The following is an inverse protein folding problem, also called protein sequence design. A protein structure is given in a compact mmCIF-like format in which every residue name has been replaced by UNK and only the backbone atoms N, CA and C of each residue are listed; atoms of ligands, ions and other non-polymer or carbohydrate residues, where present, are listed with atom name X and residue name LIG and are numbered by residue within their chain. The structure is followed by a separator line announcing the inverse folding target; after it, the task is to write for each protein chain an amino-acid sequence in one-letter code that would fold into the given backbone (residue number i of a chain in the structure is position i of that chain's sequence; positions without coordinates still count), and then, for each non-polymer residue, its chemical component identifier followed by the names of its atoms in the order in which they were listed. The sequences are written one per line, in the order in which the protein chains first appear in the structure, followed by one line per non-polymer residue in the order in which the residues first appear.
data_IF_013699700522
#
_entry.id   IF_013699700522
#
_cell.length_a   1.000
_cell.length_b   1.000
_cell.length_c   1.000
_cell.angle_alpha   90.00
_cell.angle_beta   90.00
_cell.angle_gamma   90.00
#
_symmetry.space_group_name_H-M   'P 1'
#
loop_
_entity.id
_entity.type
_entity.pdbx_description
1 polymer ?
#
# COMPACT_ATOMS: atom_id res chain seq x y z
N UNK A 1 29.12 39.98 -2.59
CA UNK A 1 29.60 38.83 -2.17
C UNK A 1 28.15 37.84 -1.50
N UNK A 2 27.96 36.23 -1.59
CA UNK A 2 27.40 35.81 -1.05
C UNK A 2 25.62 35.50 -2.35
N UNK A 3 26.17 34.59 -3.05
CA UNK A 3 24.75 33.77 -3.32
C UNK A 3 24.48 32.96 -2.65
N UNK A 4 23.51 32.64 -2.08
CA UNK A 4 22.78 31.88 -1.36
C UNK A 4 22.99 30.32 -2.47
N UNK A 5 23.52 29.25 -2.32
CA UNK A 5 23.85 28.26 -2.88
C UNK A 5 22.12 26.90 -2.44
N UNK A 6 21.13 27.58 -3.84
CA UNK A 6 20.29 26.41 -3.68
C UNK A 6 20.90 24.90 -3.75
N UNK A 7 20.79 24.68 -2.37
CA UNK A 7 21.29 23.07 -1.64
C UNK A 7 19.80 22.33 -3.16
N UNK A 8 19.96 22.09 -3.85
CA UNK A 8 19.30 21.27 -4.40
C UNK A 8 19.48 20.13 -4.02
N UNK A 9 18.32 19.11 -2.99
CA UNK A 9 17.77 18.23 -2.39
C UNK A 9 17.62 17.20 -3.51
N UNK A 10 19.02 16.63 -4.03
CA UNK A 10 18.70 15.42 -4.99
C UNK A 10 17.80 14.04 -4.37
N UNK A 11 16.12 14.29 -4.96
CA UNK A 11 15.65 13.08 -4.56
C UNK A 11 15.73 12.36 -4.99
N UNK A 12 16.17 11.30 -4.10
CA UNK A 12 16.51 9.77 -4.02
C UNK A 12 16.10 9.14 -5.45
N UNK A 13 16.27 8.67 -5.90
CA UNK A 13 15.48 8.00 -7.58
C UNK A 13 14.70 7.61 -6.99
N UNK A 14 13.64 7.88 -7.24
CA UNK A 14 11.98 7.44 -7.17
C UNK A 14 12.12 5.97 -8.37
N UNK A 15 11.72 4.97 -7.24
CA UNK A 15 11.52 3.65 -7.93
C UNK A 15 10.40 3.68 -9.24
N UNK A 16 11.13 3.41 -10.49
CA UNK A 16 9.86 3.00 -11.66
C UNK A 16 9.16 1.81 -11.45
N UNK A 17 8.24 2.03 -10.84
CA UNK A 17 7.05 0.85 -10.46
C UNK A 17 6.57 0.45 -11.94
N UNK A 18 6.40 1.13 -13.14
CA UNK A 18 5.95 0.36 -14.08
C UNK A 18 6.43 -0.91 -14.56
N UNK A 19 7.17 -1.50 -13.89
CA UNK A 19 7.27 -3.37 -14.51
C UNK A 19 6.29 -4.30 -13.59
N UNK A 20 5.10 -3.90 -13.94
CA UNK A 20 4.01 -4.77 -14.27
C UNK A 20 4.43 -6.69 -14.73
N UNK A 21 5.10 -6.81 -15.11
CA UNK A 21 5.95 -8.19 -15.34
C UNK A 21 6.00 -9.01 -13.90
N UNK A 22 7.10 -8.25 -12.86
CA UNK A 22 7.37 -8.98 -11.45
C UNK A 22 6.31 -8.88 -10.77
N UNK A 23 5.31 -8.68 -10.48
CA UNK A 23 4.12 -8.24 -9.67
C UNK A 23 3.99 -9.79 -8.64
N UNK A 24 4.24 -9.99 -7.86
CA UNK A 24 3.86 -11.41 -7.58
C UNK A 24 2.02 -11.37 -6.78
N UNK A 25 1.75 -12.01 -7.16
CA UNK A 25 0.13 -11.24 -6.53
C UNK A 25 -0.22 -12.29 -5.77
N UNK A 26 -1.23 -11.69 -4.73
CA UNK A 26 -1.53 -13.01 -3.25
C UNK A 26 -2.85 -13.13 -3.22
N UNK A 27 -3.41 -14.42 -3.02
CA UNK A 27 -4.68 -14.34 -3.06
C UNK A 27 -5.08 -14.47 -1.63
N UNK A 28 -6.31 -13.27 -1.33
CA UNK A 28 -7.29 -13.19 -0.33
C UNK A 28 -8.56 -13.70 -0.33
N UNK A 29 -9.09 -14.01 0.71
CA UNK A 29 -10.77 -14.08 0.78
C UNK A 29 -12.08 -12.95 0.85
N UNK A 30 -11.32 -11.99 1.10
CA UNK A 30 -11.87 -10.82 1.27
C UNK A 30 -12.22 -10.12 0.36
N UNK A 31 -10.89 -9.66 -0.54
CA UNK A 31 -10.11 -8.77 -1.40
C UNK A 31 -9.93 -9.54 -2.89
N UNK A 32 -9.97 -10.85 -3.02
CA UNK A 32 -9.53 -11.45 -3.98
C UNK A 32 -7.86 -11.32 -4.44
N UNK A 33 -7.52 -11.10 -5.56
CA UNK A 33 -5.84 -11.08 -5.93
C UNK A 33 -5.47 -9.62 -5.80
N UNK A 34 -4.99 -9.61 -4.79
CA UNK A 34 -4.26 -8.34 -4.01
C UNK A 34 -2.85 -8.22 -5.11
N UNK A 35 -2.57 -7.20 -5.70
CA UNK A 35 -0.91 -7.57 -6.42
C UNK A 35 -0.05 -6.44 -5.54
N UNK A 36 1.36 -6.98 -5.55
CA UNK A 36 1.93 -6.04 -4.48
C UNK A 36 3.33 -6.10 -5.61
N UNK A 37 3.35 -4.40 -5.14
CA UNK A 37 5.23 -4.13 -5.91
C UNK A 37 6.36 -4.83 -5.57
N UNK A 38 7.20 -4.92 -6.14
CA UNK A 38 8.73 -5.20 -5.88
C UNK A 38 9.01 -4.15 -4.43
N UNK A 39 8.96 -3.40 -4.30
CA UNK A 39 9.18 -2.77 -2.60
C UNK A 39 8.27 -3.05 -2.09
N UNK A 40 6.81 -3.60 -1.98
CA UNK A 40 6.29 -3.35 -0.63
C UNK A 40 5.89 -5.31 -0.15
N UNK A 41 6.79 -5.84 -1.79
CA UNK A 41 6.77 -7.31 -1.21
C UNK A 41 8.17 -7.69 -0.65
N UNK A 42 9.58 -6.83 -0.69
CA UNK A 42 10.35 -7.03 -0.13
C UNK A 42 10.72 -6.53 1.78
N UNK A 43 9.69 -5.55 1.69
CA UNK A 43 8.85 -5.08 3.14
C UNK A 43 8.47 -6.53 3.84
N UNK A 44 7.48 -6.60 2.83
CA UNK A 44 6.59 -7.86 2.97
C UNK A 44 7.42 -9.39 3.76
N UNK A 45 8.90 -10.06 2.87
CA UNK A 45 9.56 -10.89 3.32
C UNK A 45 10.58 -10.60 4.21
N UNK A 46 10.30 -9.24 5.10
CA UNK A 46 11.41 -9.24 6.30
C UNK A 46 10.77 -10.04 7.05
N UNK A 47 11.11 -10.78 8.55
CA UNK A 47 11.42 -11.48 9.35
C UNK A 47 10.17 -10.50 10.84
N UNK A 48 10.72 -9.07 10.68
CA UNK A 48 9.44 -8.50 11.25
C UNK A 48 7.97 -8.85 11.09
N UNK A 49 7.41 -8.46 9.55
CA UNK A 49 6.76 -8.72 9.00
C UNK A 49 5.96 -10.10 9.06
N UNK A 50 6.42 -11.14 8.30
CA UNK A 50 6.57 -12.34 8.21
C UNK A 50 6.20 -12.81 10.05
N UNK A 51 6.36 -12.38 10.99
CA UNK A 51 6.23 -12.97 12.17
C UNK A 51 4.37 -12.64 12.42
N UNK A 52 4.25 -11.32 11.76
CA UNK A 52 2.52 -11.73 11.66
C UNK A 52 1.59 -12.46 11.30
N UNK A 53 2.25 -14.16 10.70
CA UNK A 53 1.59 -14.89 10.94
C UNK A 53 1.26 -15.78 11.84
N UNK A 54 1.89 -16.00 13.10
CA UNK A 54 1.67 -16.69 14.13
C UNK A 54 0.41 -15.45 15.30
N UNK A 55 0.48 -14.59 14.68
CA UNK A 55 -0.32 -13.23 15.74
C UNK A 55 -1.16 -13.54 15.27
N UNK A 56 -2.65 -14.20 15.62
CA UNK A 56 -4.29 -14.70 15.43
C UNK A 56 -4.75 -12.78 15.65
N UNK A 57 -5.65 -12.35 14.57
CA UNK A 57 -6.12 -11.49 14.86
C UNK A 57 -7.12 -11.67 16.20
N UNK A 58 -7.86 -12.24 16.26
CA UNK A 58 -8.76 -12.28 17.40
C UNK A 58 -7.94 -13.03 19.13
N UNK A 59 -6.95 -13.21 19.09
CA UNK A 59 -5.97 -13.77 20.23
C UNK A 59 -6.85 -15.22 20.64
N UNK A 60 -6.94 -15.51 21.45
CA UNK A 60 -7.83 -16.86 22.26
C UNK A 60 -9.06 -17.25 21.23
N UNK A 61 -9.81 -15.89 21.47
CA UNK A 61 -11.34 -16.59 20.57
C UNK A 61 -11.34 -17.91 19.45
N UNK A 62 -10.14 -17.67 18.57
CA UNK A 62 -10.02 -19.19 17.85
C UNK A 62 -9.76 -20.67 18.29
N UNK A 63 -9.75 -20.09 19.92
CA UNK A 63 -10.40 -21.51 20.63
C UNK A 63 -11.91 -21.82 21.05
N UNK A 64 -12.40 -20.75 20.41
CA UNK A 64 -14.31 -21.16 21.07
C UNK A 64 -14.77 -21.01 19.36
N UNK A 65 -14.33 -20.31 18.60
CA UNK A 65 -14.85 -20.16 17.25
C UNK A 65 -13.72 -20.79 16.23
N UNK A 66 -13.77 -21.92 16.24
CA UNK A 66 -12.57 -22.72 14.54
C UNK A 66 -12.76 -21.99 13.76
N UNK A 67 -14.21 -20.93 13.16
CA UNK A 67 -13.66 -20.12 12.11
C UNK A 67 -12.30 -18.91 11.92
N UNK A 68 -12.34 -18.67 13.82
CA UNK A 68 -11.66 -17.19 13.63
C UNK A 68 -9.97 -17.81 13.77
N UNK A 69 -9.71 -18.37 12.47
CA UNK A 69 -8.14 -18.68 12.39
C UNK A 69 -7.22 -17.92 11.82
N UNK A 70 -7.59 -16.55 11.69
CA UNK A 70 -7.03 -15.35 10.34
C UNK A 70 -6.30 -14.97 11.31
N UNK A 71 -5.18 -13.77 10.58
CA UNK A 71 -3.67 -13.76 11.27
C UNK A 71 -3.64 -12.52 10.97
N UNK A 72 -2.97 -11.69 11.79
CA UNK A 72 -2.60 -10.29 11.48
C UNK A 72 -1.64 -10.33 10.15
N UNK A 73 -1.17 -11.51 9.71
CA UNK A 73 -0.67 -11.03 8.39
C UNK A 73 -1.52 -10.25 7.13
N UNK A 74 -2.67 -11.51 7.12
CA UNK A 74 -3.14 -11.53 5.89
C UNK A 74 -4.32 -10.37 6.07
N UNK A 75 -4.94 -9.67 7.37
CA UNK A 75 -5.52 -8.48 7.33
C UNK A 75 -4.38 -7.60 7.34
N UNK A 76 -2.71 -6.93 8.05
CA UNK A 76 -2.39 -6.13 7.12
C UNK A 76 -2.16 -6.18 5.67
N UNK A 77 -2.07 -6.97 5.33
CA UNK A 77 -2.11 -7.58 3.34
C UNK A 77 -3.58 -6.28 2.60
N UNK A 78 -4.54 -7.18 3.42
CA UNK A 78 -5.98 -6.27 3.25
C UNK A 78 -5.97 -4.50 3.37
N UNK A 79 -5.50 -4.03 4.38
CA UNK A 79 -4.86 -2.99 4.74
C UNK A 79 -4.63 -2.26 3.79
N UNK A 80 -3.10 -2.71 3.59
CA UNK A 80 -2.61 -2.32 2.04
C UNK A 80 -3.33 -2.33 1.18
N UNK A 81 -4.00 -3.36 0.34
CA UNK A 81 -4.63 -2.84 -0.70
C UNK A 81 -5.68 -2.01 -0.48
N UNK A 82 -6.72 -1.39 0.61
CA UNK A 82 -7.44 -0.77 0.72
C UNK A 82 -6.82 0.37 0.84
N UNK A 83 -5.99 0.67 1.44
CA UNK A 83 -5.34 2.23 1.17
C UNK A 83 -4.65 2.43 -0.06
N UNK A 84 -3.63 1.93 -0.62
CA UNK A 84 -3.48 1.56 -2.01
C UNK A 84 -5.13 1.86 -3.00
N UNK A 85 -6.16 1.96 -3.00
CA UNK A 85 -7.16 2.06 -3.62
C UNK A 85 -7.99 3.27 -3.04
N UNK A 86 -7.84 3.80 -1.42
CA UNK A 86 -8.23 4.77 -1.48
C UNK A 86 -7.18 5.91 -2.11
N UNK A 87 -5.54 5.68 -1.87
CA UNK A 87 -4.81 6.50 -2.63
C UNK A 87 -5.46 7.23 -3.84
N UNK A 88 -5.43 5.94 -4.75
CA UNK A 88 -6.10 6.66 -6.24
C UNK A 88 -7.51 6.66 -6.48
N UNK A 89 -8.28 6.59 -5.45
CA UNK A 89 -9.77 7.84 -5.62
C UNK A 89 -9.48 8.71 -4.96
N UNK A 90 -8.66 9.19 -4.12
CA UNK A 90 -8.63 10.48 -4.13
C UNK A 90 -7.28 11.23 -5.30
N UNK A 91 -6.28 10.84 -6.10
CA UNK A 91 -5.95 11.21 -6.63
C UNK A 91 -6.86 11.71 -7.79
N UNK A 92 -7.70 11.06 -8.52
CA UNK A 92 -8.57 10.65 -9.50
C UNK A 92 -9.70 11.83 -9.25
N UNK A 93 -10.16 11.99 -8.36
CA UNK A 93 -11.50 13.01 -7.96
C UNK A 93 -11.03 14.41 -7.83
N UNK A 94 -9.24 14.39 -6.93
CA UNK A 94 -8.31 15.86 -6.68
C UNK A 94 -7.87 16.85 -8.29
N UNK A 95 -8.03 15.29 -9.28
CA UNK A 95 -7.44 15.75 -10.76
C UNK A 95 -8.90 16.47 -11.68
N UNK A 96 -9.95 16.16 -11.25
CA UNK A 96 -11.01 16.44 -11.70
C UNK A 96 -11.65 17.54 -11.38
N UNK A 97 -11.43 17.89 -9.77
CA UNK A 97 -11.97 19.47 -9.17
C UNK A 97 -10.88 20.73 -9.77
N UNK A 98 -9.72 20.17 -9.89
CA UNK A 98 -8.56 21.24 -9.98
C UNK A 98 -9.04 21.41 -11.90
N UNK A 99 -9.54 20.28 -12.53
CA UNK A 99 -9.98 20.47 -14.34
C UNK A 99 -10.64 21.67 -13.79
N UNK A 100 -12.05 21.35 -12.92
CA UNK A 100 -13.05 21.92 -13.19
C UNK A 100 -13.13 23.21 -13.24
N UNK A 101 -12.14 23.64 -11.75
CA UNK A 101 -11.55 25.21 -10.95
C UNK A 101 -10.93 25.96 -12.40
N UNK A 102 -9.91 25.41 -12.59
CA UNK A 102 -9.80 26.26 -13.68
C UNK A 102 -9.87 26.63 -15.34
N UNK A 103 -11.39 25.87 -15.37
CA UNK A 103 -12.53 26.42 -16.17
C UNK A 103 -13.32 27.12 -16.45
N UNK A 104 -13.51 27.44 -15.01
CA UNK A 104 -15.07 28.27 -14.71
C UNK A 104 -14.22 29.82 -14.07
N UNK A 105 -12.59 29.92 -14.63
CA UNK A 105 -12.02 31.51 -14.01
C UNK A 105 -11.94 32.01 -15.10
N UNK A 106 -12.65 32.18 -16.68
CA UNK A 106 -12.89 32.97 -17.35
C UNK A 106 -14.34 33.02 -17.82
#
# INVERSE_FOLDING_TARGET
MGACSNEELSQPPVPDYSNTRLSKHVHDNVHGNIYLDPLSLKFIDTEQFQRLRDLKQLGAAHMVYPGAVHTRFEHSLGVYWLAGEAVQLIKKHQVLIILIFRRTST
#
